data_IF_890058934139
#
_entry.id   IF_890058934139
#
_cell.length_a   1.000
_cell.length_b   1.000
_cell.length_c   1.000
_cell.angle_alpha   90.00
_cell.angle_beta   90.00
_cell.angle_gamma   90.00
#
_symmetry.space_group_name_H-M   'P 1'
#
loop_
_entity.id
_entity.type
_entity.pdbx_description
1 polymer ?
#
# COMPACT_ATOMS: atom_id res chain seq x y z
N UNK A 1 13.65 -0.37 -7.62
CA UNK A 1 14.25 0.53 -6.49
C UNK A 1 13.39 1.27 -5.27
N UNK A 2 13.24 0.52 -4.61
CA UNK A 2 12.32 0.96 -3.44
C UNK A 2 12.67 2.33 -3.21
N UNK A 3 12.15 3.35 -2.85
CA UNK A 3 12.04 4.49 -2.71
C UNK A 3 13.10 4.90 -1.26
N UNK A 4 13.82 5.36 -0.80
CA UNK A 4 14.56 5.38 0.20
C UNK A 4 13.59 6.28 1.41
N UNK A 5 12.64 6.83 0.89
CA UNK A 5 11.40 6.87 1.99
C UNK A 5 10.78 5.64 2.66
N UNK A 6 11.01 4.88 1.66
CA UNK A 6 10.03 3.57 2.32
C UNK A 6 10.87 2.39 3.51
N UNK A 7 10.15 1.87 4.92
CA UNK A 7 10.05 1.17 6.06
C UNK A 7 11.02 -0.03 5.36
N UNK A 8 11.70 -0.45 6.53
CA UNK A 8 12.53 -1.66 5.70
C UNK A 8 11.57 -2.74 5.96
N UNK A 9 10.76 -2.41 7.13
CA UNK A 9 9.28 -3.66 6.62
C UNK A 9 8.56 -4.04 5.31
N UNK A 10 8.76 -2.95 4.58
CA UNK A 10 7.96 -2.53 3.30
C UNK A 10 9.24 -3.65 2.30
N UNK A 11 10.26 -3.88 2.27
CA UNK A 11 11.06 -4.80 1.44
C UNK A 11 10.23 -5.91 0.56
N UNK A 12 10.67 -6.17 -0.39
CA UNK A 12 8.97 -7.01 -1.39
C UNK A 12 9.11 -8.30 -0.82
N UNK A 13 11.05 -8.95 -0.41
CA UNK A 13 10.95 -10.19 0.16
C UNK A 13 10.56 -10.50 1.60
N UNK A 14 9.96 -9.42 2.20
CA UNK A 14 9.46 -9.36 3.99
C UNK A 14 8.08 -9.06 3.63
N UNK A 15 7.52 -7.85 2.95
CA UNK A 15 6.70 -7.47 2.77
C UNK A 15 5.80 -8.83 2.33
N UNK A 16 6.16 -9.11 0.58
CA UNK A 16 5.34 -9.44 0.11
C UNK A 16 4.44 -8.74 -0.89
N UNK A 17 4.90 -7.31 -0.80
CA UNK A 17 4.29 -5.97 -1.77
C UNK A 17 5.66 -5.31 -2.09
N UNK A 18 5.00 -4.84 -3.16
CA UNK A 18 5.86 -3.81 -4.25
C UNK A 18 5.19 -2.70 -4.05
N UNK A 19 5.87 -1.01 -3.54
CA UNK A 19 5.09 0.15 -3.84
C UNK A 19 6.30 0.69 -5.19
N UNK A 20 5.18 1.91 -5.34
CA UNK A 20 5.81 2.53 -7.01
C UNK A 20 4.91 3.85 -6.76
N UNK A 21 5.62 4.86 -7.42
CA UNK A 21 4.31 5.97 -7.76
C UNK A 21 4.40 5.82 -9.25
N UNK A 22 3.66 6.47 -9.31
CA UNK A 22 3.25 6.85 -10.54
C UNK A 22 2.62 8.08 -11.30
N UNK A 23 2.80 9.19 -10.99
CA UNK A 23 2.29 10.72 -11.23
C UNK A 23 1.37 10.74 -10.00
N UNK A 24 -0.42 10.91 -10.26
CA UNK A 24 -0.91 11.04 -8.77
C UNK A 24 -1.16 9.57 -8.11
N UNK A 25 -0.84 8.68 -8.39
CA UNK A 25 -0.55 7.51 -7.95
C UNK A 25 0.54 6.61 -7.52
N UNK A 26 -0.38 6.24 -6.06
CA UNK A 26 0.94 5.63 -5.47
C UNK A 26 0.28 3.82 -5.89
N UNK A 27 0.61 3.03 -6.24
CA UNK A 27 0.80 1.25 -6.50
C UNK A 27 0.92 0.99 -5.54
N UNK A 28 0.17 -0.14 -5.25
CA UNK A 28 0.71 -0.91 -4.22
C UNK A 28 0.58 -2.54 -4.50
N UNK A 29 1.52 -3.48 -4.92
CA UNK A 29 1.03 -4.48 -5.59
C UNK A 29 1.42 -5.89 -4.23
N UNK A 30 0.08 -6.21 -3.77
CA UNK A 30 0.11 -7.73 -3.14
C UNK A 30 0.68 -9.06 -4.21
N UNK A 31 1.30 -9.56 -3.64
CA UNK A 31 1.65 -11.10 -3.91
C UNK A 31 0.39 -11.84 -3.59
N UNK A 32 -0.32 -12.19 -4.69
CA UNK A 32 -1.57 -13.28 -4.50
C UNK A 32 -1.46 -14.24 -3.70
N UNK A 33 -0.09 -14.69 -3.39
CA UNK A 33 0.16 -16.06 -2.42
C UNK A 33 -0.08 -15.53 -1.39
N UNK A 34 -0.05 -14.18 -0.75
CA UNK A 34 -0.14 -13.44 0.50
C UNK A 34 -1.34 -12.25 0.49
N UNK A 35 -2.95 -12.70 -0.13
CA UNK A 35 -3.17 -11.38 -0.13
C UNK A 35 -3.97 -10.60 0.80
N UNK A 36 -3.87 -11.36 2.23
CA UNK A 36 -3.80 -10.73 3.85
C UNK A 36 -2.74 -9.81 4.03
N UNK A 37 -1.46 -10.19 3.25
CA UNK A 37 -0.20 -9.42 3.99
C UNK A 37 -0.32 -8.23 4.56
N UNK A 38 -1.10 -7.72 3.54
CA UNK A 38 -1.33 -5.55 3.20
C UNK A 38 -2.02 -5.31 4.79
N UNK A 39 -2.99 -6.57 5.62
CA UNK A 39 -3.88 -6.21 6.29
C UNK A 39 -2.99 -6.24 7.63
N UNK A 40 -1.89 -7.03 7.61
CA UNK A 40 -0.99 -6.83 9.26
C UNK A 40 -0.25 -5.77 9.15
N UNK A 41 0.12 -5.26 10.81
CA UNK A 41 1.23 -4.26 11.08
C UNK A 41 2.56 -4.25 10.42
N UNK A 42 3.48 -3.82 9.88
CA UNK A 42 2.63 -2.26 9.98
C UNK A 42 2.25 -1.54 9.07
N UNK A 43 1.56 -2.44 8.09
CA UNK A 43 1.30 -1.95 6.60
C UNK A 43 -0.23 -1.51 6.72
N UNK A 44 -0.76 -1.67 7.26
CA UNK A 44 -2.08 -1.21 7.45
C UNK A 44 -2.31 0.23 7.73
N UNK A 45 -1.42 0.72 8.95
CA UNK A 45 -1.40 1.77 9.36
C UNK A 45 -0.33 2.83 8.61
N UNK A 46 0.35 2.07 7.95
CA UNK A 46 1.36 3.02 7.04
C UNK A 46 0.57 3.38 5.56
N UNK A 47 -0.69 2.27 5.15
CA UNK A 47 -1.32 2.51 4.13
C UNK A 47 -2.00 3.39 4.40
N UNK A 48 -2.95 3.75 5.56
CA UNK A 48 -3.76 4.89 5.96
C UNK A 48 -3.22 6.17 6.16
N UNK A 49 -2.01 6.18 6.47
CA UNK A 49 -0.95 7.36 6.50
C UNK A 49 -0.54 7.63 4.73
N UNK A 50 -0.12 6.84 4.02
CA UNK A 50 -0.07 7.08 2.65
C UNK A 50 -1.17 7.40 1.82
N UNK A 51 -2.60 6.74 2.58
CA UNK A 51 -3.63 7.30 1.95
C UNK A 51 -3.94 8.58 2.20
N UNK A 52 -4.15 9.17 3.62
CA UNK A 52 -3.99 10.69 4.00
C UNK A 52 -3.38 11.73 3.47
N UNK A 53 -1.81 11.40 3.42
CA UNK A 53 -0.63 12.29 2.60
C UNK A 53 -1.43 12.48 1.30
N UNK A 54 -1.85 11.34 0.39
CA UNK A 54 -2.08 11.23 -0.77
C UNK A 54 -3.23 12.30 -1.19
N UNK A 55 -4.62 12.22 -0.21
CA UNK A 55 -5.42 12.91 -0.66
C UNK A 55 -5.14 14.66 -0.02
N UNK A 56 -4.77 14.46 0.37
CA UNK A 56 -3.86 16.26 0.97
C UNK A 56 -3.48 16.82 -0.52
N UNK A 57 -2.79 16.35 -0.91
CA UNK A 57 -1.77 16.72 -2.21
C UNK A 57 -3.11 16.66 -3.71
N UNK A 58 -3.97 15.69 -3.39
CA UNK A 58 -4.73 15.85 -4.50
C UNK A 58 -3.86 14.11 -5.18
N UNK A 59 -3.83 13.42 -4.53
CA UNK A 59 -3.42 12.01 -4.83
C UNK A 59 -4.20 11.08 -4.61
N UNK A 60 -3.81 9.94 -4.79
CA UNK A 60 -4.61 8.32 -4.49
C UNK A 60 -3.55 7.37 -4.72
N UNK A 61 -4.06 6.16 -3.12
CA UNK A 61 -3.40 5.04 -3.48
C UNK A 61 -4.07 3.73 -3.45
N UNK A 62 -3.95 3.19 -4.65
CA UNK A 62 -4.31 1.67 -5.37
C UNK A 62 -3.46 0.40 -5.01
N UNK A 63 -4.44 -0.20 -4.28
CA UNK A 63 -3.56 -1.65 -3.82
C UNK A 63 -4.44 -2.69 -5.38
N UNK A 64 -3.41 -3.86 -5.56
CA UNK A 64 -3.91 -4.48 -6.21
C UNK A 64 -3.61 -5.67 -6.11
N UNK A 65 -4.16 -6.79 -5.60
CA UNK A 65 -4.07 -8.16 -5.32
C UNK A 65 -4.37 -9.27 -6.28
N UNK A 66 -3.58 -9.92 -7.27
CA UNK A 66 -3.86 -10.57 -8.30
C UNK A 66 -4.85 -9.58 -9.32
N UNK A 67 -5.81 -9.93 -9.99
CA UNK A 67 -6.70 -9.07 -10.34
C UNK A 67 -7.68 -8.15 -9.50
N UNK A 68 -7.74 -8.38 -8.12
CA UNK A 68 -8.13 -7.79 -7.58
C UNK A 68 -7.65 -5.70 -6.96
N UNK A 69 -8.46 -4.81 -7.70
CA UNK A 69 -8.23 -3.49 -7.51
C UNK A 69 -9.29 -2.84 -5.90
N UNK A 70 -8.06 -2.14 -5.33
CA UNK A 70 -8.96 -1.49 -4.13
C UNK A 70 -8.38 -0.27 -4.04
N UNK A 71 -9.21 0.97 -4.01
CA UNK A 71 -8.68 2.23 -3.75
C UNK A 71 -8.68 2.35 -2.27
N UNK A 72 -7.35 2.71 -1.62
CA UNK A 72 -7.16 2.54 0.00
C UNK A 72 -7.40 4.28 0.17
N UNK A 73 -8.53 4.21 0.67
CA UNK A 73 -9.26 5.34 1.58
C UNK A 73 -8.67 5.87 2.71
N UNK A 74 -8.44 7.02 3.27
CA UNK A 74 -7.89 7.64 4.25
C UNK A 74 -9.06 6.71 5.64
N UNK A 75 -8.41 6.47 6.51
CA UNK A 75 -9.75 5.52 7.48
C UNK A 75 -9.76 4.21 7.48
N UNK A 76 -9.12 3.48 6.35
CA UNK A 76 -8.81 2.43 6.18
C UNK A 76 -8.66 1.19 7.21
N UNK A 77 -9.64 0.60 7.92
CA UNK A 77 -9.59 -0.66 8.73
C UNK A 77 -9.32 -1.90 7.83
N UNK A 78 -8.60 -2.65 8.32
CA UNK A 78 -8.53 -4.15 7.74
C UNK A 78 -10.09 -4.56 7.95
N UNK A 79 -10.43 -5.08 6.87
CA UNK A 79 -11.66 -6.06 7.02
C UNK A 79 -11.82 -7.07 8.16
N UNK A 80 -12.93 -7.45 8.64
CA UNK A 80 -12.63 -8.43 9.78
C UNK A 80 -12.71 -9.88 8.97
#
# INVERSE_FOLDING_TARGET
>A
MTDPGVPEAWQPLTSKMLVYEQGPQLTVLVDPDHPDAWKQAPFLSDLDNWAKAAQARGHYVILFCGDDVTKIEPGVTAPA
#
